data_IF_693009519709
#
_entry.id   IF_693009519709
#
_cell.length_a   1.000
_cell.length_b   1.000
_cell.length_c   1.000
_cell.angle_alpha   90.00
_cell.angle_beta   90.00
_cell.angle_gamma   90.00
#
_symmetry.space_group_name_H-M   'P 1'
#
loop_
_entity.id
_entity.type
_entity.pdbx_description
1 polymer ?
#
# COMPACT_ATOMS: atom_id res chain seq x y z
N UNK A 1 8.07 -24.63 -33.27
CA UNK A 1 6.54 -23.95 -32.02
C UNK A 1 5.63 -23.70 -33.15
N UNK A 2 4.77 -24.48 -33.34
CA UNK A 2 3.66 -24.89 -34.05
C UNK A 2 2.45 -23.88 -33.22
N UNK A 3 1.77 -22.52 -34.30
CA UNK A 3 0.63 -22.24 -33.39
C UNK A 3 -0.23 -22.65 -32.62
N UNK A 4 -0.74 -23.79 -33.08
CA UNK A 4 -2.03 -24.68 -32.84
C UNK A 4 -1.63 -25.43 -31.03
N UNK A 5 0.16 -25.08 -30.48
CA UNK A 5 0.03 -26.14 -29.45
C UNK A 5 0.35 -24.81 -28.10
N UNK A 6 0.11 -23.68 -28.29
CA UNK A 6 0.14 -22.29 -27.59
C UNK A 6 -0.88 -22.38 -26.13
N UNK A 7 -0.88 -22.86 -25.14
CA UNK A 7 -1.78 -22.60 -24.14
C UNK A 7 -1.28 -21.89 -23.42
N UNK A 8 -2.09 -20.63 -22.19
CA UNK A 8 -2.01 -19.99 -21.74
C UNK A 8 -1.30 -20.89 -20.53
N UNK A 9 -0.85 -20.02 -19.49
CA UNK A 9 -0.38 -20.69 -17.97
C UNK A 9 -1.68 -21.15 -17.49
N UNK A 10 -1.78 -21.91 -16.51
CA UNK A 10 -2.97 -22.43 -15.59
C UNK A 10 -3.35 -21.26 -14.63
N UNK A 11 -4.32 -20.46 -15.06
CA UNK A 11 -5.22 -19.53 -13.83
C UNK A 11 -4.47 -18.14 -14.56
N UNK A 12 -4.21 -18.16 -15.54
CA UNK A 12 -4.07 -16.57 -16.38
C UNK A 12 -5.26 -16.04 -16.89
N UNK A 13 -5.71 -17.24 -17.26
CA UNK A 13 -6.95 -16.40 -18.45
C UNK A 13 -8.82 -16.75 -16.70
N UNK A 14 -8.86 -15.84 -16.81
CA UNK A 14 -10.22 -16.21 -16.11
C UNK A 14 -11.23 -15.93 -16.28
N UNK A 15 -12.80 -16.67 -16.49
CA UNK A 15 -13.85 -16.14 -17.01
C UNK A 15 -14.36 -15.16 -16.18
N UNK A 16 -15.27 -14.10 -17.16
CA UNK A 16 -15.58 -13.17 -16.59
C UNK A 16 -16.79 -13.60 -16.00
N UNK A 17 -17.73 -12.88 -14.63
CA UNK A 17 -18.87 -13.24 -14.15
C UNK A 17 -20.04 -11.85 -15.59
N UNK A 18 -20.60 -12.56 -16.54
CA UNK A 18 -21.81 -12.15 -16.91
C UNK A 18 -23.11 -12.55 -15.57
N UNK A 19 -23.09 -10.97 -15.44
CA UNK A 19 -25.04 -11.09 -14.55
C UNK A 19 -26.07 -10.76 -15.47
N UNK A 20 -26.48 -11.04 -14.47
CA UNK A 20 -28.12 -11.60 -15.05
C UNK A 20 -28.75 -12.52 -16.54
N UNK A 21 -27.89 -13.99 -15.89
CA UNK A 21 -28.35 -14.58 -16.55
C UNK A 21 -28.81 -15.86 -16.27
N UNK A 22 -29.90 -15.81 -15.86
CA UNK A 22 -30.67 -16.68 -15.29
C UNK A 22 -30.50 -17.53 -13.59
N UNK A 23 -31.30 -18.14 -13.15
CA UNK A 23 -30.87 -18.18 -11.49
C UNK A 23 -29.46 -19.37 -11.18
N UNK A 24 -29.39 -20.17 -12.55
CA UNK A 24 -28.18 -21.32 -12.52
C UNK A 24 -27.03 -20.93 -12.76
N UNK A 25 -26.89 -19.20 -13.22
CA UNK A 25 -25.43 -18.55 -12.96
C UNK A 25 -25.22 -18.13 -11.58
N UNK A 26 -26.09 -18.43 -10.35
CA UNK A 26 -25.66 -17.49 -9.30
C UNK A 26 -25.92 -16.13 -9.51
N UNK A 27 -26.38 -15.25 -10.09
CA UNK A 27 -26.43 -13.83 -10.24
C UNK A 27 -27.61 -13.64 -10.77
N UNK A 28 -28.58 -14.59 -11.46
CA UNK A 28 -29.72 -14.18 -11.74
C UNK A 28 -30.81 -13.66 -10.91
N UNK A 29 -31.92 -13.12 -11.07
CA UNK A 29 -32.91 -12.55 -10.71
C UNK A 29 -32.01 -10.79 -10.57
N UNK A 30 -32.69 -10.70 -8.99
CA UNK A 30 -31.76 -9.58 -8.55
C UNK A 30 -30.04 -8.58 -8.80
N UNK A 31 -29.56 -9.83 -9.73
CA UNK A 31 -27.98 -8.99 -10.23
C UNK A 31 -27.40 -9.13 -9.21
N UNK A 32 -27.31 -9.53 -7.85
CA UNK A 32 -26.67 -9.15 -6.59
C UNK A 32 -26.72 -7.82 -6.16
N UNK A 33 -27.72 -6.84 -6.32
CA UNK A 33 -28.19 -5.78 -6.06
C UNK A 33 -29.08 -5.60 -5.01
N UNK A 34 -29.81 -7.05 -5.00
CA UNK A 34 -30.89 -6.92 -3.92
C UNK A 34 -32.03 -6.67 -4.53
N UNK A 35 -33.37 -6.77 -3.66
CA UNK A 35 -34.71 -6.41 -4.07
C UNK A 35 -35.13 -5.06 -4.58
N UNK A 36 -34.59 -4.08 -3.76
CA UNK A 36 -35.33 -2.24 -3.68
C UNK A 36 -34.40 -1.46 -2.61
N UNK A 37 -34.28 -0.59 -2.79
CA UNK A 37 -32.98 0.61 -2.28
C UNK A 37 -32.68 1.40 -3.07
N UNK A 38 -32.39 2.25 -2.90
CA UNK A 38 -31.30 3.49 -3.44
C UNK A 38 -30.14 2.90 -3.80
N UNK A 39 -29.30 1.64 -3.75
CA UNK A 39 -28.31 1.28 -4.38
C UNK A 39 -28.73 0.44 -5.36
N UNK A 40 -29.94 -0.55 -5.27
CA UNK A 40 -30.35 -0.95 -6.54
C UNK A 40 -30.80 -0.23 -8.17
N UNK A 41 -31.18 0.78 -7.65
CA UNK A 41 -31.49 1.71 -8.48
C UNK A 41 -30.30 2.16 -9.96
N UNK A 42 -30.81 2.22 -11.11
CA UNK A 42 -29.68 2.61 -11.90
C UNK A 42 -28.92 4.26 -11.65
N UNK A 43 -28.15 4.67 -11.89
CA UNK A 43 -27.30 5.81 -11.51
C UNK A 43 -27.47 6.10 -10.01
N UNK A 44 -27.55 5.53 -9.07
CA UNK A 44 -27.43 5.55 -7.90
C UNK A 44 -25.62 5.99 -7.62
N UNK A 45 -25.31 7.03 -6.91
CA UNK A 45 -23.94 7.42 -6.73
C UNK A 45 -24.47 7.79 -5.26
N UNK A 46 -23.07 7.71 -4.00
CA UNK A 46 -23.42 8.41 -2.90
C UNK A 46 -21.33 8.63 -2.90
N UNK A 47 -21.14 9.71 -2.52
CA UNK A 47 -20.15 10.24 -2.17
C UNK A 47 -19.55 9.46 -1.16
N UNK A 48 -18.59 8.75 -1.20
CA UNK A 48 -17.55 7.92 -0.42
C UNK A 48 -17.18 8.10 0.91
N UNK A 49 -17.90 9.40 1.39
CA UNK A 49 -17.48 9.47 3.09
C UNK A 49 -18.67 10.32 3.06
N UNK A 50 -20.08 9.34 2.89
CA UNK A 50 -21.68 10.50 2.91
C UNK A 50 -22.17 9.22 3.66
N UNK A 51 -22.36 9.76 5.06
CA UNK A 51 -23.00 8.59 6.15
C UNK A 51 -24.45 8.91 6.72
N UNK A 52 -25.10 9.22 5.40
CA UNK A 52 -26.61 9.34 5.37
C UNK A 52 -27.12 10.51 5.96
N UNK A 53 -26.59 11.79 6.34
CA UNK A 53 -26.70 12.77 6.83
C UNK A 53 -25.76 13.45 8.54
N UNK A 54 -25.55 12.26 8.92
CA UNK A 54 -24.68 12.26 9.87
C UNK A 54 -23.52 13.18 9.37
N UNK A 55 -22.82 14.11 9.73
CA UNK A 55 -21.67 14.59 9.96
C UNK A 55 -20.65 13.67 9.66
N UNK A 56 -19.58 13.05 8.14
CA UNK A 56 -18.83 12.58 8.27
C UNK A 56 -17.58 12.43 9.51
N UNK A 57 -16.77 11.62 9.42
CA UNK A 57 -15.56 11.05 10.47
C UNK A 57 -14.43 12.18 9.71
N UNK A 58 -14.34 12.10 8.33
CA UNK A 58 -13.15 13.15 7.94
C UNK A 58 -13.49 14.99 8.20
N UNK A 59 -14.79 15.08 8.71
CA UNK A 59 -14.85 16.44 9.39
C UNK A 59 -14.93 16.41 10.72
N UNK A 60 -15.11 15.40 11.95
CA UNK A 60 -15.37 15.28 13.04
C UNK A 60 -13.98 15.19 13.98
N UNK A 61 -13.02 14.50 13.29
CA UNK A 61 -11.65 14.23 13.59
C UNK A 61 -10.71 15.44 13.32
N UNK A 62 -10.16 16.35 14.11
CA UNK A 62 -9.06 17.15 13.70
C UNK A 62 -8.30 16.82 12.72
N UNK A 63 -7.73 17.79 12.30
CA UNK A 63 -6.57 17.67 10.95
C UNK A 63 -4.98 17.77 12.23
N UNK A 64 -4.55 16.37 11.55
CA UNK A 64 -3.06 16.20 12.31
C UNK A 64 -2.20 17.09 11.39
N UNK A 65 -1.74 17.99 12.69
CA UNK A 65 -0.40 18.36 12.29
C UNK A 65 -0.42 19.30 11.25
N UNK A 66 1.38 19.73 10.80
CA UNK A 66 1.90 19.99 9.58
C UNK A 66 3.15 18.95 8.87
N UNK A 67 3.22 19.10 7.51
CA UNK A 67 4.18 18.17 6.99
C UNK A 67 5.26 19.62 7.17
N UNK A 68 6.81 19.01 7.46
CA UNK A 68 8.03 19.83 7.48
C UNK A 68 8.32 19.66 5.68
N UNK A 69 8.52 20.35 4.86
CA UNK A 69 9.18 20.50 3.92
C UNK A 69 10.83 20.40 3.53
N UNK A 70 11.11 20.59 4.68
CA UNK A 70 12.91 20.48 5.00
C UNK A 70 12.94 19.03 5.24
N UNK A 71 12.05 18.08 5.45
CA UNK A 71 12.50 16.47 6.07
C UNK A 71 13.65 15.87 5.76
N UNK A 72 14.49 15.61 6.29
CA UNK A 72 14.93 14.50 5.42
C UNK A 72 14.95 13.24 5.77
N UNK A 73 15.02 12.47 5.19
CA UNK A 73 14.67 10.81 4.90
C UNK A 73 15.81 10.30 4.88
N UNK A 74 15.44 9.43 6.51
CA UNK A 74 16.57 8.43 6.92
C UNK A 74 15.98 6.89 6.37
N UNK A 75 16.68 6.04 5.98
CA UNK A 75 16.58 4.57 6.06
C UNK A 75 17.28 3.95 7.08
N UNK A 76 15.89 3.74 7.94
CA UNK A 76 16.51 2.53 9.01
C UNK A 76 16.92 1.42 8.73
N UNK A 77 17.86 0.93 8.96
CA UNK A 77 19.24 -0.28 8.40
C UNK A 77 18.93 -0.86 10.53
N UNK A 78 18.59 -2.22 10.28
CA UNK A 78 19.12 -3.02 11.85
C UNK A 78 20.35 -3.66 11.52
N UNK A 79 20.65 -3.76 12.96
CA UNK A 79 22.60 -4.31 12.61
C UNK A 79 22.93 -5.79 12.00
N UNK A 80 21.98 -6.51 12.20
CA UNK A 80 21.92 -7.98 11.73
C UNK A 80 21.60 -8.11 10.64
N UNK A 81 21.47 -7.05 9.94
CA UNK A 81 21.04 -7.16 8.08
C UNK A 81 22.84 -7.00 7.37
N UNK A 82 23.45 -5.77 8.66
CA UNK A 82 24.61 -5.27 7.87
C UNK A 82 25.62 -6.67 8.30
N UNK A 83 25.53 -7.14 9.52
CA UNK A 83 26.88 -8.25 9.87
C UNK A 83 26.30 -9.34 8.70
N UNK A 84 24.72 -9.77 8.32
CA UNK A 84 24.53 -10.94 7.44
C UNK A 84 25.34 -10.26 5.91
N UNK A 85 24.97 -9.55 5.49
CA UNK A 85 26.01 -9.04 4.21
C UNK A 85 27.36 -8.72 4.29
N UNK A 86 27.75 -8.14 5.48
CA UNK A 86 29.49 -8.36 5.74
C UNK A 86 30.41 -9.64 5.90
N UNK A 87 29.32 -10.61 6.00
CA UNK A 87 29.84 -12.24 6.33
C UNK A 87 29.53 -12.66 4.27
N UNK A 88 28.53 -12.18 4.04
CA UNK A 88 28.32 -12.99 3.00
C UNK A 88 29.44 -12.37 1.87
N UNK A 89 29.13 -11.16 2.00
CA UNK A 89 30.30 -10.58 1.10
C UNK A 89 31.84 -10.01 1.31
N UNK A 90 32.51 -10.29 2.23
CA UNK A 90 33.47 -10.50 2.83
C UNK A 90 34.06 -8.91 2.79
N UNK A 91 33.09 -7.50 3.43
CA UNK A 91 33.25 -6.31 2.87
C UNK A 91 33.67 -5.58 4.37
N UNK A 92 34.78 -5.42 4.67
CA UNK A 92 36.07 -5.02 5.84
C UNK A 92 35.00 -3.18 6.10
N UNK A 93 34.67 -2.52 4.61
CA UNK A 93 34.25 -1.08 4.95
C UNK A 93 33.06 -0.71 4.24
N UNK A 94 32.17 -0.13 4.87
CA UNK A 94 30.55 0.36 4.50
C UNK A 94 30.82 2.26 4.29
N UNK A 95 30.93 2.12 2.87
CA UNK A 95 31.23 3.80 2.05
C UNK A 95 29.79 4.19 2.10
N UNK A 96 29.52 5.28 3.06
CA UNK A 96 27.62 5.92 2.46
C UNK A 96 28.35 6.49 0.96
N UNK A 97 27.74 5.91 -0.02
CA UNK A 97 27.47 6.62 -1.50
C UNK A 97 25.98 7.29 -1.34
N UNK A 98 26.26 8.66 -1.84
CA UNK A 98 25.09 9.36 -2.12
C UNK A 98 24.04 9.43 -3.27
N UNK A 99 24.64 8.15 -4.17
CA UNK A 99 23.43 8.51 -4.99
C UNK A 99 23.19 6.35 -4.82
N UNK A 100 22.30 5.98 -4.36
CA UNK A 100 21.48 4.39 -4.26
C UNK A 100 20.86 4.33 -5.62
N UNK A 101 21.09 3.81 -6.81
CA UNK A 101 20.42 2.63 -7.81
C UNK A 101 20.79 1.35 -7.44
N UNK A 102 21.74 0.92 -6.31
CA UNK A 102 22.12 -0.03 -5.49
C UNK A 102 21.82 0.84 -3.99
N UNK A 103 20.68 -0.29 -3.62
CA UNK A 103 20.60 -0.74 -2.35
C UNK A 103 21.60 -0.27 -1.26
N UNK A 104 21.52 0.91 -0.64
CA UNK A 104 22.66 1.87 -0.16
C UNK A 104 22.26 2.49 1.18
N UNK A 105 22.82 2.05 2.25
CA UNK A 105 22.51 2.73 3.69
C UNK A 105 23.39 4.02 3.67
N UNK A 106 22.62 4.39 4.95
CA UNK A 106 22.94 5.94 5.10
C UNK A 106 22.61 5.61 6.82
N UNK A 107 24.18 6.17 7.35
CA UNK A 107 24.16 6.61 9.30
C UNK A 107 24.66 7.92 9.23
N UNK A 108 24.86 8.54 9.81
CA UNK A 108 24.74 9.33 10.88
C UNK A 108 24.61 9.71 12.29
N UNK A 109 25.27 9.88 13.19
CA UNK A 109 25.37 9.64 14.74
C UNK A 109 24.14 10.84 15.03
N UNK A 110 23.85 10.60 15.84
CA UNK A 110 22.92 11.56 16.76
C UNK A 110 23.85 11.49 18.15
N UNK A 111 24.34 13.05 17.86
CA UNK A 111 24.99 13.23 18.98
C UNK A 111 23.78 13.60 19.97
N UNK A 112 23.78 12.90 21.14
CA UNK A 112 22.97 13.38 22.45
C UNK A 112 23.86 14.41 23.01
N UNK A 113 23.43 15.24 22.78
CA UNK A 113 23.57 17.20 23.37
C UNK A 113 22.88 16.74 25.33
N UNK A 114 23.41 16.30 25.74
CA UNK A 114 23.39 16.18 27.55
C UNK A 114 24.12 17.47 27.86
N UNK A 115 23.14 18.61 28.05
CA UNK A 115 23.64 19.66 28.78
C UNK A 115 23.12 19.45 30.34
N UNK A 116 24.37 19.01 30.76
CA UNK A 116 24.03 18.99 32.64
C UNK A 116 23.85 20.57 33.15
N UNK A 117 22.90 20.57 33.93
CA UNK A 117 21.93 21.71 34.83
C UNK A 117 22.39 21.07 36.12
N UNK A 118 22.96 21.64 36.88
CA UNK A 118 23.79 21.69 37.99
C UNK A 118 25.11 22.76 38.57
N UNK A 119 24.32 23.65 40.13
CA UNK A 119 23.83 23.44 40.48
C UNK A 119 22.63 23.94 40.56
#
# INVERSE_FOLDING_TARGET
>A
MDLHNLTPAQGSVKKEKRIARGQGSGHGGTSTRGHKGAKSRSGYSTKIGFEGGQMPLQRRVPKFGFKNINRVEYKAINLDIIEYLATTKGITEIKGTRNSSVSGISIKSSAMAFTSLSP
#
